data_IF_691683769389
#
_entry.id   IF_691683769389
#
_cell.length_a   1.000
_cell.length_b   1.000
_cell.length_c   1.000
_cell.angle_alpha   90.00
_cell.angle_beta   90.00
_cell.angle_gamma   90.00
#
_symmetry.space_group_name_H-M   'P 1'
#
loop_
_entity.id
_entity.type
_entity.pdbx_description
1 polymer ?
#
# COMPACT_ATOMS: atom_id res chain seq x y z
N UNK A 1 -25.43 21.61 -19.83
CA UNK A 1 -25.08 20.40 -20.32
C UNK A 1 -25.83 19.28 -19.40
N UNK A 2 -26.78 18.42 -19.59
CA UNK A 2 -27.51 17.52 -18.62
C UNK A 2 -27.19 15.79 -18.42
N UNK A 3 -26.94 15.85 -16.93
CA UNK A 3 -26.62 14.64 -16.50
C UNK A 3 -27.43 13.36 -17.24
N UNK A 4 -28.90 13.73 -17.86
CA UNK A 4 -29.24 12.43 -18.46
C UNK A 4 -28.30 12.09 -20.05
N UNK A 5 -27.98 13.03 -20.53
CA UNK A 5 -27.25 13.03 -22.25
C UNK A 5 -26.00 12.40 -21.49
N UNK A 6 -25.53 12.24 -20.83
CA UNK A 6 -24.19 11.99 -20.39
C UNK A 6 -24.13 10.83 -19.79
N UNK A 7 -25.09 9.92 -18.45
CA UNK A 7 -25.63 8.41 -18.16
C UNK A 7 -25.70 7.71 -20.11
N UNK A 8 -26.68 8.69 -20.94
CA UNK A 8 -27.34 7.93 -22.47
C UNK A 8 -26.18 7.44 -23.59
N UNK A 9 -24.72 8.79 -23.34
CA UNK A 9 -23.90 8.44 -24.12
C UNK A 9 -23.13 7.63 -23.75
N UNK A 10 -22.47 7.15 -22.27
CA UNK A 10 -22.35 6.39 -21.56
C UNK A 10 -22.37 4.97 -21.76
N UNK A 11 -24.11 4.91 -21.60
CA UNK A 11 -24.57 3.47 -21.43
C UNK A 11 -24.59 2.70 -23.24
N UNK A 12 -24.82 3.45 -24.07
CA UNK A 12 -24.68 3.55 -25.54
C UNK A 12 -23.08 3.59 -25.72
N UNK A 13 -22.03 3.73 -25.06
CA UNK A 13 -20.05 3.43 -25.11
C UNK A 13 -19.73 4.30 -26.19
N UNK A 14 -21.09 5.34 -26.08
CA UNK A 14 -19.99 6.58 -26.47
C UNK A 14 -18.80 7.13 -25.62
N UNK A 15 -18.13 7.79 -26.24
CA UNK A 15 -16.90 8.37 -25.32
C UNK A 15 -17.36 9.80 -25.11
N UNK A 16 -17.17 9.55 -23.42
CA UNK A 16 -17.35 11.38 -22.63
C UNK A 16 -15.99 12.30 -23.11
N UNK A 17 -16.62 13.14 -23.14
CA UNK A 17 -15.57 14.38 -23.27
C UNK A 17 -14.99 14.77 -22.05
N UNK A 18 -13.61 15.35 -22.23
CA UNK A 18 -13.21 16.03 -20.73
C UNK A 18 -14.10 17.21 -19.94
N UNK A 19 -14.68 18.10 -20.69
CA UNK A 19 -16.06 19.00 -20.52
C UNK A 19 -17.21 18.45 -19.48
N UNK A 20 -17.44 17.00 -20.16
CA UNK A 20 -19.08 15.96 -19.30
C UNK A 20 -18.10 16.05 -18.14
N UNK A 21 -17.19 15.02 -18.20
CA UNK A 21 -16.46 14.73 -16.70
C UNK A 21 -16.35 15.61 -15.90
N UNK A 22 -15.74 16.68 -16.06
CA UNK A 22 -15.87 17.95 -15.46
C UNK A 22 -17.01 18.63 -15.01
N UNK A 23 -17.70 18.51 -15.55
CA UNK A 23 -19.22 18.82 -15.61
C UNK A 23 -19.63 17.76 -13.77
N UNK A 24 -19.89 16.44 -14.75
CA UNK A 24 -20.15 15.18 -13.81
C UNK A 24 -19.30 15.48 -12.39
N UNK A 25 -18.29 15.38 -11.98
CA UNK A 25 -17.12 15.18 -11.39
C UNK A 25 -17.23 16.83 -10.61
N UNK A 26 -17.50 17.65 -10.65
CA UNK A 26 -18.00 19.08 -10.02
C UNK A 26 -19.08 18.74 -9.22
N UNK A 27 -20.30 18.31 -10.24
CA UNK A 27 -21.63 18.37 -9.59
C UNK A 27 -22.00 17.71 -8.78
N UNK A 28 -21.10 16.40 -8.72
CA UNK A 28 -20.87 15.56 -7.96
C UNK A 28 -21.15 16.17 -6.12
N UNK A 29 -19.50 16.62 -6.59
CA UNK A 29 -18.78 16.65 -5.36
C UNK A 29 -19.53 18.43 -4.72
N UNK A 30 -20.14 19.16 -5.43
CA UNK A 30 -20.76 20.40 -4.67
C UNK A 30 -22.21 19.36 -4.69
N UNK A 31 -22.88 18.56 -5.06
CA UNK A 31 -24.26 17.85 -4.75
C UNK A 31 -24.97 18.38 -5.09
N UNK A 32 -24.61 18.96 -6.39
CA UNK A 32 -25.87 19.13 -7.59
C UNK A 32 -26.15 17.96 -8.45
N UNK A 33 -25.59 16.89 -8.21
CA UNK A 33 -25.49 15.64 -9.32
C UNK A 33 -26.23 14.62 -7.91
N UNK A 34 -27.67 14.29 -8.02
CA UNK A 34 -27.99 13.39 -6.88
C UNK A 34 -27.28 12.12 -7.01
N UNK A 35 -26.66 11.18 -6.28
CA UNK A 35 -26.90 9.55 -6.22
C UNK A 35 -27.22 8.58 -6.75
N UNK A 36 -28.32 8.49 -7.47
CA UNK A 36 -29.22 7.87 -8.53
C UNK A 36 -28.92 8.42 -10.11
N UNK A 37 -28.20 9.64 -10.04
CA UNK A 37 -27.81 9.92 -11.28
C UNK A 37 -26.33 9.21 -11.74
N UNK A 38 -25.22 9.76 -10.38
CA UNK A 38 -24.03 9.06 -10.97
C UNK A 38 -23.96 7.72 -10.50
N UNK A 39 -24.61 6.50 -9.71
CA UNK A 39 -25.15 4.92 -9.73
C UNK A 39 -25.21 5.07 -10.96
N UNK A 40 -26.45 5.74 -11.90
CA UNK A 40 -26.40 5.02 -12.86
C UNK A 40 -25.17 5.59 -13.95
N UNK A 41 -24.73 6.29 -13.92
CA UNK A 41 -23.35 6.60 -14.50
C UNK A 41 -22.11 5.62 -14.62
N UNK A 42 -22.05 5.42 -13.12
CA UNK A 42 -21.35 4.13 -12.69
C UNK A 42 -21.50 2.91 -13.20
N UNK A 43 -22.38 2.38 -13.11
CA UNK A 43 -22.83 0.76 -13.38
C UNK A 43 -23.25 0.92 -15.55
N UNK A 44 -23.05 2.19 -15.94
CA UNK A 44 -22.55 2.43 -17.34
C UNK A 44 -21.21 2.40 -17.63
N UNK A 45 -20.25 2.80 -16.54
CA UNK A 45 -18.78 2.79 -16.61
C UNK A 45 -18.66 1.49 -17.11
N UNK A 46 -19.37 1.15 -16.01
CA UNK A 46 -19.01 -0.33 -15.47
C UNK A 46 -19.24 -1.82 -16.74
N UNK A 47 -20.11 -1.32 -17.15
CA UNK A 47 -20.59 -2.24 -18.32
C UNK A 47 -19.74 -1.72 -19.80
N UNK A 48 -19.37 -0.50 -20.11
CA UNK A 48 -19.10 0.09 -21.02
C UNK A 48 -17.63 0.15 -21.21
N UNK A 49 -17.06 0.47 -19.93
CA UNK A 49 -15.26 0.72 -19.95
C UNK A 49 -15.38 2.18 -19.83
N UNK A 50 -13.99 2.43 -19.86
CA UNK A 50 -13.67 3.86 -20.25
C UNK A 50 -12.33 3.34 -20.60
N UNK A 51 -11.89 3.88 -22.00
CA UNK A 51 -10.37 4.63 -22.59
C UNK A 51 -9.58 5.28 -21.80
N UNK A 52 -8.20 5.43 -22.20
CA UNK A 52 -6.96 5.37 -21.63
C UNK A 52 -7.54 7.55 -21.25
N UNK A 53 -8.14 7.84 -22.18
CA UNK A 53 -8.13 9.48 -22.14
C UNK A 53 -9.58 9.64 -21.18
N UNK A 54 -10.41 9.08 -21.73
CA UNK A 54 -11.40 9.24 -20.52
C UNK A 54 -11.07 8.83 -18.92
N UNK A 55 -10.13 7.77 -18.93
CA UNK A 55 -9.66 7.55 -17.67
C UNK A 55 -8.85 8.07 -17.19
N UNK A 56 -8.08 8.62 -17.40
CA UNK A 56 -6.86 10.18 -17.50
C UNK A 56 -7.77 11.34 -17.24
N UNK A 57 -8.98 11.89 -18.00
CA UNK A 57 -9.72 12.82 -17.56
C UNK A 57 -10.36 13.00 -16.20
N UNK A 58 -11.01 11.55 -16.00
CA UNK A 58 -11.79 11.61 -14.75
C UNK A 58 -10.90 11.54 -13.80
N UNK A 59 -9.19 10.96 -13.64
CA UNK A 59 -8.25 11.07 -13.02
C UNK A 59 -8.19 12.23 -12.45
N UNK A 60 -8.12 12.99 -13.72
CA UNK A 60 -7.49 14.72 -12.97
C UNK A 60 -8.56 15.24 -12.77
N UNK A 61 -10.04 15.55 -13.06
CA UNK A 61 -10.85 15.89 -12.46
C UNK A 61 -11.20 15.72 -10.83
N UNK A 62 -11.32 14.17 -10.64
CA UNK A 62 -11.03 13.85 -9.20
C UNK A 62 -9.89 14.62 -8.50
N UNK A 63 -8.61 14.30 -8.81
CA UNK A 63 -7.93 15.17 -7.82
C UNK A 63 -8.00 16.34 -7.81
N UNK A 64 -8.15 17.46 -8.76
CA UNK A 64 -8.67 19.16 -8.63
C UNK A 64 -9.50 19.18 -7.87
N UNK A 65 -10.38 18.02 -7.71
CA UNK A 65 -11.70 18.25 -6.89
C UNK A 65 -11.62 18.74 -5.22
N UNK A 66 -10.68 18.60 -4.65
CA UNK A 66 -9.96 19.67 -4.15
C UNK A 66 -8.64 20.18 -3.55
N UNK A 67 -7.91 20.22 -2.62
CA UNK A 67 -6.56 20.54 -2.62
C UNK A 67 -5.49 19.66 -3.52
N UNK A 68 -4.68 20.48 -4.39
CA UNK A 68 -3.11 20.30 -4.99
C UNK A 68 -2.03 20.56 -4.17
N UNK A 69 -1.87 19.57 -4.08
CA UNK A 69 -0.20 20.29 -3.18
C UNK A 69 0.81 20.51 -4.00
N UNK A 70 1.49 21.61 -3.57
CA UNK A 70 2.95 22.36 -4.49
C UNK A 70 3.64 21.66 -3.55
N UNK A 71 4.78 20.89 -4.41
CA UNK A 71 5.86 20.18 -4.02
C UNK A 71 7.37 21.24 -4.62
N UNK A 72 7.09 22.60 -4.90
CA UNK A 72 8.27 23.11 -5.76
C UNK A 72 9.10 23.72 -4.83
N UNK A 73 8.99 23.96 -4.11
CA UNK A 73 9.95 24.33 -2.67
C UNK A 73 10.78 22.88 -2.09
N UNK A 74 10.20 21.93 -2.87
CA UNK A 74 11.29 20.63 -2.32
C UNK A 74 12.23 20.31 -3.72
N UNK A 75 13.59 20.68 -3.59
CA UNK A 75 14.69 20.72 -4.51
C UNK A 75 14.51 19.06 -5.16
N UNK A 76 15.07 18.99 -6.31
CA UNK A 76 15.44 18.27 -7.36
C UNK A 76 13.86 17.17 -7.68
N UNK A 77 13.84 15.98 -8.19
CA UNK A 77 12.79 15.41 -8.26
C UNK A 77 12.03 14.63 -7.01
N UNK A 78 10.87 14.39 -6.83
CA UNK A 78 10.33 14.03 -6.08
C UNK A 78 9.39 13.02 -6.31
N UNK A 79 9.75 11.62 -5.44
CA UNK A 79 9.30 10.42 -6.10
C UNK A 79 8.31 9.50 -4.91
N UNK A 80 7.13 9.64 -5.44
CA UNK A 80 6.31 8.77 -4.69
C UNK A 80 6.15 7.06 -4.63
N UNK A 81 6.18 6.44 -3.98
CA UNK A 81 5.52 4.44 -3.90
C UNK A 81 4.26 4.64 -3.48
N UNK A 82 3.63 4.04 -4.21
CA UNK A 82 2.41 3.35 -3.42
C UNK A 82 1.93 2.14 -3.81
N UNK A 83 0.79 1.49 -2.84
CA UNK A 83 0.66 0.22 -3.01
C UNK A 83 -0.79 -0.10 -3.21
N UNK A 84 -1.21 -1.02 -3.81
CA UNK A 84 -2.81 -1.03 -3.53
C UNK A 84 -3.40 -1.67 -2.46
N UNK A 85 -2.29 -1.90 -1.50
CA UNK A 85 -2.76 -2.74 -0.11
C UNK A 85 -2.64 -4.03 0.28
N UNK A 86 -2.23 -4.38 0.96
CA UNK A 86 -1.43 -5.78 1.21
C UNK A 86 -1.16 -6.06 3.02
N UNK A 87 -1.34 -7.14 2.86
CA UNK A 87 -1.16 -8.25 4.29
C UNK A 87 0.48 -8.22 4.70
N UNK A 88 0.89 -7.86 5.28
CA UNK A 88 2.52 -7.28 6.10
C UNK A 88 3.29 -6.74 5.34
N UNK A 89 2.55 -5.85 4.35
CA UNK A 89 3.20 -4.52 3.16
C UNK A 89 3.96 -3.68 4.96
N UNK A 90 5.06 -4.03 5.02
CA UNK A 90 5.64 -3.10 5.78
C UNK A 90 6.96 -2.47 4.79
N UNK A 91 6.69 -2.53 3.07
CA UNK A 91 7.81 -1.65 2.07
C UNK A 91 8.13 -0.72 2.70
N UNK A 92 7.08 0.33 2.85
CA UNK A 92 7.26 2.05 3.34
C UNK A 92 8.69 2.07 3.84
N UNK A 93 8.21 1.35 5.15
CA UNK A 93 9.16 1.57 6.20
C UNK A 93 10.98 1.02 6.13
N UNK A 94 11.18 0.20 5.18
CA UNK A 94 11.97 -0.30 4.54
C UNK A 94 12.73 0.57 3.28
N UNK A 95 12.05 0.54 2.33
CA UNK A 95 12.16 1.48 1.31
C UNK A 95 12.35 2.68 1.55
N UNK A 96 11.91 3.80 2.81
CA UNK A 96 11.49 5.54 2.69
C UNK A 96 13.46 5.60 2.92
N UNK A 97 13.46 4.85 3.75
CA UNK A 97 15.66 5.12 4.42
C UNK A 97 16.39 4.98 3.29
N UNK A 98 16.20 3.54 2.67
CA UNK A 98 16.86 3.07 1.65
C UNK A 98 16.77 3.95 0.55
N UNK A 99 16.32 4.62 0.30
CA UNK A 99 16.31 5.39 -0.60
C UNK A 99 16.54 6.85 -0.84
N UNK A 100 16.32 7.38 0.19
CA UNK A 100 16.59 8.56 0.83
C UNK A 100 18.34 8.71 1.04
N UNK A 101 18.93 7.61 1.39
CA UNK A 101 20.31 7.21 1.97
C UNK A 101 21.03 7.50 0.62
N UNK A 102 20.11 7.26 -0.75
CA UNK A 102 21.13 6.88 -2.03
C UNK A 102 20.33 8.47 -2.39
N UNK A 103 20.09 9.13 -1.87
CA UNK A 103 19.64 10.61 -2.34
C UNK A 103 18.73 11.06 -2.95
N UNK A 104 17.43 9.64 -3.24
CA UNK A 104 15.94 10.15 -3.43
C UNK A 104 15.66 11.22 -2.63
N UNK A 105 14.79 11.96 -3.07
CA UNK A 105 13.77 12.78 -2.09
C UNK A 105 12.52 12.31 -1.59
N UNK A 106 11.93 11.93 -0.94
CA UNK A 106 10.61 11.19 -0.58
C UNK A 106 9.48 11.75 -0.01
N UNK A 107 8.70 12.66 -0.76
CA UNK A 107 7.83 13.42 -0.06
C UNK A 107 6.65 12.67 -0.24
N UNK A 108 6.21 11.78 0.81
CA UNK A 108 5.54 10.76 0.88
C UNK A 108 3.80 10.70 1.94
N UNK A 109 3.08 10.90 1.20
CA UNK A 109 1.55 10.49 2.16
C UNK A 109 1.15 9.26 2.38
N UNK A 110 0.85 8.99 3.33
CA UNK A 110 0.41 7.48 3.68
C UNK A 110 -1.15 7.37 4.68
N UNK A 111 -1.88 6.63 4.06
CA UNK A 111 -3.08 5.94 4.82
C UNK A 111 -3.23 5.32 5.92
N UNK A 112 -3.96 5.34 6.95
CA UNK A 112 -4.64 4.08 7.99
C UNK A 112 -4.93 2.81 7.27
N UNK A 113 -4.73 2.09 8.53
CA UNK A 113 -5.31 0.66 7.32
C UNK A 113 -6.84 1.01 8.08
N UNK A 114 -8.01 0.20 7.09
CA UNK A 114 -8.97 -0.13 7.51
C UNK A 114 -9.13 -1.52 6.84
N UNK A 115 -10.09 -2.12 7.87
CA UNK A 115 -10.10 -3.86 7.27
C UNK A 115 -9.22 -4.54 7.17
N UNK A 116 -8.79 -5.66 6.20
CA UNK A 116 -7.91 -7.07 6.83
C UNK A 116 -6.57 -6.11 6.12
N UNK A 117 -6.08 -5.33 5.48
CA UNK A 117 -5.31 -4.20 4.68
C UNK A 117 -4.72 -3.40 6.33
N UNK A 118 -3.33 -3.55 6.27
CA UNK A 118 -2.70 -3.18 7.38
C UNK A 118 -2.37 -1.49 7.15
N UNK A 119 -2.19 -0.36 7.58
CA UNK A 119 -1.53 1.01 7.19
C UNK A 119 -0.19 1.01 7.90
N UNK A 120 0.55 1.91 6.76
CA UNK A 120 1.70 2.62 6.97
C UNK A 120 1.66 3.34 8.43
N UNK A 121 0.45 4.65 8.40
CA UNK A 121 1.01 5.24 9.79
C UNK A 121 0.61 4.35 10.68
N UNK A 122 -0.51 3.63 11.08
CA UNK A 122 -0.70 2.94 12.17
C UNK A 122 1.12 2.42 12.47
N UNK A 123 1.60 1.69 11.55
CA UNK A 123 2.99 1.08 12.01
C UNK A 123 4.12 2.17 12.29
N UNK A 124 4.11 3.53 11.96
CA UNK A 124 5.11 4.29 12.44
C UNK A 124 4.21 4.70 13.96
N UNK A 125 3.16 4.83 14.02
CA UNK A 125 2.58 5.30 15.61
C UNK A 125 2.96 4.14 16.38
N UNK A 126 3.31 3.23 16.15
CA UNK A 126 3.97 2.15 17.42
C UNK A 126 5.55 2.79 17.69
N UNK A 127 5.85 3.78 16.64
CA UNK A 127 7.66 3.95 17.53
C UNK A 127 6.76 5.47 18.25
N UNK A 128 7.39 5.27 19.73
CA UNK A 128 7.67 6.53 20.76
C UNK A 128 7.62 7.70 20.24
N UNK A 129 6.58 8.60 20.71
CA UNK A 129 6.37 10.02 20.02
C UNK A 129 7.05 10.31 18.53
N UNK A 130 6.52 9.55 17.34
CA UNK A 130 6.78 9.84 16.25
C UNK A 130 5.41 10.58 15.99
N UNK A 131 5.89 11.43 15.02
CA UNK A 131 4.73 12.11 14.77
C UNK A 131 4.47 12.72 13.18
N UNK A 132 3.27 11.63 12.79
CA UNK A 132 2.98 11.53 11.88
C UNK A 132 2.18 12.57 10.83
N UNK A 133 1.83 13.58 11.59
CA UNK A 133 1.11 15.04 11.09
C UNK A 133 2.61 16.29 11.46
N UNK A 134 2.37 16.82 10.43
CA UNK A 134 3.54 17.95 10.43
C UNK A 134 2.82 18.96 9.48
N UNK A 135 3.43 20.12 10.00
CA UNK A 135 2.66 21.29 9.02
C UNK A 135 3.41 21.26 7.53
N UNK A 136 3.18 22.12 6.72
CA UNK A 136 3.52 22.01 5.45
C UNK A 136 4.76 22.40 5.35
N UNK A 137 5.29 23.38 5.97
CA UNK A 137 6.64 24.01 5.97
C UNK A 137 7.60 23.42 6.51
N UNK A 138 7.17 22.48 7.92
CA UNK A 138 7.78 21.33 8.19
C UNK A 138 8.18 20.02 7.45
N UNK A 139 6.98 19.45 6.95
CA UNK A 139 7.33 18.75 5.68
C UNK A 139 8.29 18.43 4.69
N UNK A 140 8.25 20.08 3.92
CA UNK A 140 8.94 20.43 2.95
C UNK A 140 10.24 20.46 3.59
N UNK A 141 10.50 20.90 4.51
CA UNK A 141 12.25 21.10 5.28
C UNK A 141 12.36 19.60 6.09
N UNK A 142 11.58 18.53 6.24
CA UNK A 142 11.88 17.57 6.52
C UNK A 142 12.58 16.95 5.33
N UNK A 143 12.02 16.81 3.80
CA UNK A 143 12.10 16.33 2.84
C UNK A 143 13.73 16.92 2.50
N UNK A 144 13.73 18.18 2.38
CA UNK A 144 14.79 19.02 1.77
C UNK A 144 16.07 18.77 2.65
N UNK A 145 16.19 18.72 4.08
CA UNK A 145 17.18 18.58 5.17
C UNK A 145 17.54 17.00 4.93
N UNK A 146 16.65 15.84 5.16
CA UNK A 146 16.63 15.03 5.45
C UNK A 146 16.59 13.88 4.68
N UNK A 147 16.01 14.54 3.12
CA UNK A 147 15.80 13.78 2.07
C UNK A 147 14.11 12.93 2.14
N UNK A 148 13.91 12.85 2.99
CA UNK A 148 12.46 12.45 3.46
C UNK A 148 11.29 12.69 4.26
N UNK A 149 10.21 12.27 4.46
CA UNK A 149 9.35 12.44 5.03
C UNK A 149 7.85 11.55 4.64
N UNK A 150 7.54 10.76 5.83
CA UNK A 150 6.19 10.09 5.53
C UNK A 150 4.87 11.00 6.77
N UNK A 151 3.94 11.35 6.33
CA UNK A 151 2.82 11.94 6.94
C UNK A 151 1.79 11.06 6.71
N UNK A 152 0.49 11.28 7.29
CA UNK A 152 -0.72 10.53 7.56
C UNK A 152 -0.96 11.89 6.29
N UNK A 153 -2.18 11.30 5.20
CA UNK A 153 -3.20 12.44 4.57
C UNK A 153 -3.80 13.03 5.77
N UNK A 154 -3.50 14.15 5.03
CA UNK A 154 -4.42 15.50 6.08
C UNK A 154 -4.95 16.20 4.91
N UNK A 155 -6.06 16.53 5.24
CA UNK A 155 -7.00 17.73 4.27
C UNK A 155 -7.76 16.79 3.40
N UNK A 156 -8.27 17.72 2.64
CA UNK A 156 -9.41 17.59 1.52
C UNK A 156 -8.88 17.32 0.27
N UNK A 157 -7.98 16.16 0.29
CA UNK A 157 -7.38 15.81 -0.89
C UNK A 157 -8.64 15.00 -2.33
N UNK A 158 -8.80 15.12 -3.47
CA UNK A 158 -9.38 14.58 -4.06
C UNK A 158 -11.03 14.19 -3.32
N UNK A 159 -12.01 14.98 -2.98
CA UNK A 159 -13.30 14.47 -1.96
C UNK A 159 -14.30 14.37 -2.71
N UNK A 160 -13.94 14.16 -4.52
CA UNK A 160 -14.94 13.40 -5.81
C UNK A 160 -14.30 11.74 -5.34
N UNK A 161 -13.41 11.49 -5.13
CA UNK A 161 -13.42 10.02 -5.02
C UNK A 161 -13.39 9.54 -3.23
N UNK A 162 -13.73 10.43 -2.75
CA UNK A 162 -14.22 9.99 -1.20
C UNK A 162 -15.83 9.53 -1.53
N UNK A 163 -16.46 10.48 -2.46
CA UNK A 163 -17.74 10.26 -2.38
C UNK A 163 -17.90 8.93 -3.81
N UNK A 164 -17.42 9.26 -4.42
CA UNK A 164 -17.37 7.82 -5.43
C UNK A 164 -17.23 6.64 -4.97
N UNK A 165 -16.06 6.67 -4.19
CA UNK A 165 -16.18 5.29 -3.47
C UNK A 165 -16.92 4.84 -2.97
N UNK A 166 -17.98 5.55 -1.68
CA UNK A 166 -18.61 5.22 -0.93
C UNK A 166 -19.92 5.09 -1.90
N UNK A 167 -20.13 5.29 -2.77
CA UNK A 167 -21.50 5.43 -3.85
C UNK A 167 -21.03 3.95 -4.37
N UNK A 168 -19.80 3.48 -5.29
CA UNK A 168 -19.41 2.21 -5.58
C UNK A 168 -19.71 1.18 -4.85
N UNK A 169 -19.26 1.47 -2.97
CA UNK A 169 -19.47 0.31 -2.59
C UNK A 169 -20.47 -0.29 -2.11
N UNK A 170 -21.63 0.84 -2.17
CA UNK A 170 -23.06 0.05 -2.17
C UNK A 170 -23.73 -0.52 -3.22
N UNK A 171 -23.25 -0.18 -4.66
CA UNK A 171 -23.98 -0.05 -5.86
C UNK A 171 -23.22 -0.75 -6.26
N UNK A 172 -22.16 -1.87 -6.47
CA UNK A 172 -22.04 -3.72 -6.52
C UNK A 172 -20.83 -2.37 -7.95
N UNK A 173 -20.08 -1.73 -7.58
CA UNK A 173 -19.20 -0.93 -8.75
C UNK A 173 -17.83 -0.42 -8.64
N UNK A 174 -17.24 -1.67 -7.59
CA UNK A 174 -16.12 -1.31 -7.28
C UNK A 174 -15.05 -1.91 -7.97
N UNK A 175 -15.42 -3.29 -8.50
CA UNK A 175 -14.73 -3.90 -9.28
C UNK A 175 -14.28 -3.71 -11.01
N UNK A 176 -14.30 -2.22 -11.12
CA UNK A 176 -13.86 -1.49 -12.66
C UNK A 176 -12.18 -0.91 -12.38
N UNK A 177 -11.64 -1.58 -13.74
CA UNK A 177 -10.32 -1.35 -13.19
C UNK A 177 -9.91 0.25 -13.62
N UNK A 178 -10.72 0.92 -14.64
CA UNK A 178 -10.92 2.52 -14.90
C UNK A 178 -11.19 3.00 -13.79
N UNK A 179 -11.88 2.47 -12.48
CA UNK A 179 -12.69 3.59 -11.47
C UNK A 179 -12.09 3.39 -10.37
N UNK A 180 -10.61 2.03 -10.55
CA UNK A 180 -9.99 1.68 -9.47
C UNK A 180 -8.83 2.61 -9.67
N UNK A 181 -8.22 2.39 -10.59
CA UNK A 181 -6.93 3.33 -11.29
C UNK A 181 -7.23 4.97 -11.19
N UNK A 182 -8.34 5.34 -11.37
CA UNK A 182 -8.56 6.33 -11.25
C UNK A 182 -8.85 6.95 -9.41
N UNK A 183 -9.42 6.38 -9.01
CA UNK A 183 -9.76 6.66 -7.18
C UNK A 183 -7.88 6.33 -6.99
N UNK A 184 -7.23 5.50 -7.20
CA UNK A 184 -5.59 5.39 -6.55
C UNK A 184 -4.87 6.37 -7.34
N UNK A 185 -4.66 6.77 -8.40
CA UNK A 185 -4.00 8.16 -9.09
C UNK A 185 -4.42 9.28 -8.52
N UNK A 186 -5.57 9.85 -8.78
CA UNK A 186 -5.98 11.27 -8.28
C UNK A 186 -5.65 11.69 -7.21
N UNK A 187 -5.91 10.63 -6.10
CA UNK A 187 -4.99 10.93 -4.54
C UNK A 187 -3.13 10.89 -4.68
N UNK A 188 -3.19 9.80 -5.72
CA UNK A 188 -1.55 9.96 -6.10
C UNK A 188 -1.22 11.27 -6.55
N UNK A 189 -2.00 12.21 -8.01
CA UNK A 189 -1.33 12.86 -8.60
C UNK A 189 -2.01 14.04 -7.59
N UNK A 190 -2.56 14.37 -6.86
CA UNK A 190 -2.98 15.51 -5.85
C UNK A 190 -1.79 15.92 -5.11
N UNK A 191 -1.23 14.31 -4.53
CA UNK A 191 0.19 14.46 -3.63
C UNK A 191 1.62 15.79 -4.27
N UNK A 192 1.04 15.13 -5.47
CA UNK A 192 2.24 16.57 -6.41
C UNK A 192 3.48 15.97 -6.65
N UNK A 193 3.75 14.43 -6.58
CA UNK A 193 5.16 13.69 -6.68
C UNK A 193 5.19 13.97 -8.13
N UNK A 194 6.46 14.06 -8.95
CA UNK A 194 6.50 14.07 -10.16
C UNK A 194 7.08 12.86 -10.76
N UNK A 195 7.81 11.91 -10.13
CA UNK A 195 7.80 10.41 -10.46
C UNK A 195 6.34 9.42 -9.87
N UNK A 196 6.19 8.34 -9.65
CA UNK A 196 5.39 7.56 -9.13
C UNK A 196 5.92 5.96 -9.20
N UNK A 197 6.16 5.24 -8.51
CA UNK A 197 6.57 3.62 -8.21
C UNK A 197 5.15 3.19 -7.99
N UNK A 198 4.31 2.14 -8.44
CA UNK A 198 2.87 1.68 -8.30
C UNK A 198 3.30 0.34 -7.58
N UNK A 199 3.09 -0.27 -6.96
CA UNK A 199 3.77 -1.37 -6.41
C UNK A 199 2.31 -2.69 -6.18
N UNK A 200 1.11 -3.15 -7.15
CA UNK A 200 0.23 -3.80 -7.71
C UNK A 200 0.07 -5.45 -6.75
N UNK A 201 -0.30 -5.09 -6.22
CA UNK A 201 -0.36 -6.31 -5.46
C UNK A 201 -1.28 -7.42 -6.76
N UNK A 202 -1.30 -8.80 -6.03
CA UNK A 202 -2.06 -10.21 -7.06
C UNK A 202 -1.64 -10.87 -5.88
N UNK A 203 -3.45 -11.80 -5.72
CA UNK A 203 -3.16 -12.89 -5.31
C UNK A 203 -4.20 -12.92 -4.05
N UNK A 204 -4.16 -14.12 -3.33
CA UNK A 204 -5.89 -14.13 -2.37
C UNK A 204 -5.81 -12.63 -0.88
N UNK A 205 -4.66 -12.07 -0.85
CA UNK A 205 -4.53 -10.88 -0.29
C UNK A 205 -4.59 -9.52 -0.80
N UNK A 206 -5.11 -9.37 -2.26
CA UNK A 206 -5.04 -8.63 -2.71
C UNK A 206 -5.93 -7.93 -3.41
N UNK A 207 -6.45 -6.80 -3.73
CA UNK A 207 -7.67 -6.79 -4.38
C UNK A 207 -7.74 -7.37 -5.96
N UNK A 208 -6.98 -7.28 -6.92
CA UNK A 208 -6.91 -8.04 -8.16
C UNK A 208 -6.37 -9.23 -7.31
N UNK A 209 -7.14 -10.89 -8.02
CA UNK A 209 -6.77 -12.13 -7.60
C UNK A 209 -5.95 -13.01 -8.61
N UNK A 210 -5.76 -11.94 -10.11
CA UNK A 210 -5.23 -12.75 -10.74
C UNK A 210 -4.44 -11.87 -11.53
N UNK A 211 -2.93 -12.12 -12.03
CA UNK A 211 -2.21 -11.38 -12.39
C UNK A 211 -2.03 -10.88 -13.66
N UNK A 212 -3.34 -11.49 -14.32
CA UNK A 212 -3.74 -10.48 -15.75
C UNK A 212 -4.61 -9.57 -15.26
N UNK A 213 -5.25 -9.12 -14.45
CA UNK A 213 -6.06 -7.84 -13.99
C UNK A 213 -5.44 -7.34 -13.11
N UNK A 214 -4.10 -7.74 -12.32
CA UNK A 214 -2.85 -7.07 -11.51
C UNK A 214 -2.47 -5.91 -12.56
N UNK A 215 -1.87 -6.76 -13.86
CA UNK A 215 -1.48 -6.33 -15.20
C UNK A 215 -2.09 -5.60 -15.55
N UNK A 216 -3.54 -5.20 -15.77
CA UNK A 216 -4.24 -4.71 -16.59
C UNK A 216 -4.39 -3.26 -15.89
N UNK A 217 -4.45 -3.41 -14.26
CA UNK A 217 -4.88 -2.38 -13.60
C UNK A 217 -3.44 -1.35 -13.46
N UNK A 218 -2.14 -2.32 -13.23
CA UNK A 218 -0.86 -1.25 -13.47
C UNK A 218 -0.97 -0.33 -14.61
N UNK A 219 -0.96 -1.49 -16.01
CA UNK A 219 -1.12 -0.95 -17.23
C UNK A 219 -1.75 0.40 -16.97
N UNK A 220 -2.77 0.64 -16.94
CA UNK A 220 -3.57 1.55 -16.96
C UNK A 220 -3.80 2.81 -16.06
N UNK A 221 -2.36 2.53 -14.86
CA UNK A 221 -2.20 3.45 -13.76
C UNK A 221 -1.12 3.76 -14.70
N UNK A 222 -0.09 3.04 -14.94
CA UNK A 222 1.11 3.88 -15.43
C UNK A 222 0.32 4.61 -16.98
N UNK A 223 -0.36 4.23 -17.43
CA UNK A 223 -0.68 4.99 -18.50
C UNK A 223 -1.53 6.51 -18.00
N UNK A 224 -2.25 6.59 -17.14
CA UNK A 224 -2.79 7.66 -16.33
C UNK A 224 -1.67 8.15 -16.01
N UNK A 225 -0.71 7.81 -15.23
CA UNK A 225 -0.03 9.14 -14.93
C UNK A 225 1.35 9.29 -15.94
N UNK A 226 1.21 8.72 -16.81
CA UNK A 226 2.30 9.49 -18.33
C UNK A 226 1.38 10.33 -18.75
N UNK A 227 0.27 10.43 -18.91
CA UNK A 227 -0.84 11.17 -19.58
C UNK A 227 -1.44 12.39 -19.00
N UNK A 228 -0.89 12.84 -17.77
CA UNK A 228 -1.09 13.93 -16.82
C UNK A 228 0.71 14.25 -16.44
N UNK A 229 1.92 14.18 -17.25
CA UNK A 229 3.22 14.21 -17.25
C UNK A 229 3.84 13.76 -15.81
N UNK A 230 3.20 12.79 -15.30
CA UNK A 230 3.92 12.04 -14.28
C UNK A 230 4.66 10.52 -14.39
N UNK A 231 5.74 10.56 -14.69
CA UNK A 231 6.81 9.45 -14.49
C UNK A 231 6.47 8.21 -13.81
N UNK A 232 5.87 7.44 -14.61
CA UNK A 232 5.12 6.21 -13.66
C UNK A 232 5.34 4.76 -13.74
N UNK A 233 5.70 3.74 -13.32
CA UNK A 233 6.61 2.40 -13.15
C UNK A 233 5.59 2.00 -12.18
N UNK A 234 4.96 0.69 -12.80
CA UNK A 234 4.16 -0.28 -12.18
C UNK A 234 4.70 -1.56 -12.41
N UNK A 235 4.52 -2.37 -10.66
CA UNK A 235 5.30 -3.10 -10.37
C UNK A 235 4.42 -4.74 -10.09
N UNK A 236 4.09 -5.63 -10.59
CA UNK A 236 2.92 -6.28 -9.77
C UNK A 236 3.21 -7.50 -9.40
N UNK A 237 3.35 -7.14 -7.78
CA UNK A 237 3.86 -8.44 -6.97
C UNK A 237 2.75 -9.07 -6.25
N UNK A 238 3.66 -10.29 -5.68
CA UNK A 238 2.70 -11.11 -5.30
C UNK A 238 2.25 -10.91 -3.27
N UNK A 239 1.06 -11.71 -3.18
CA UNK A 239 0.16 -11.05 -2.18
C UNK A 239 -0.69 -12.50 -2.24
N UNK A 240 0.00 -13.84 -2.48
CA UNK A 240 -1.12 -14.81 -1.90
C UNK A 240 -0.51 -15.50 -0.82
N UNK A 241 0.83 -14.62 -0.19
CA UNK A 241 0.73 -15.28 1.27
C UNK A 241 1.76 -13.98 1.58
N UNK A 242 1.22 -13.75 3.10
CA UNK A 242 1.58 -11.91 3.54
C UNK A 242 3.25 -11.59 3.25
N UNK A 243 3.77 -10.52 3.02
CA UNK A 243 4.86 -10.40 2.26
C UNK A 243 5.64 -10.21 4.35
N UNK A 244 6.76 -10.83 4.14
CA UNK A 244 7.61 -10.91 5.06
C UNK A 244 6.76 -12.66 6.11
N UNK A 245 7.39 -12.09 7.50
CA UNK A 245 6.57 -13.01 8.45
C UNK A 245 5.53 -12.14 8.95
N UNK A 246 6.01 -11.29 9.88
CA UNK A 246 5.39 -10.06 10.87
C UNK A 246 3.83 -9.71 10.27
N UNK A 247 2.92 -9.46 10.71
CA UNK A 247 1.42 -9.08 10.51
C UNK A 247 1.14 -8.35 11.42
N UNK A 248 0.70 -7.09 11.38
CA UNK A 248 0.57 -6.14 12.52
C UNK A 248 1.16 -4.75 12.71
N UNK A 249 1.63 -4.56 13.76
CA UNK A 249 2.07 -2.79 13.53
C UNK A 249 3.51 -2.72 14.18
N UNK A 250 4.04 -2.75 15.51
CA UNK A 250 5.11 -3.18 15.91
C UNK A 250 6.09 -4.12 15.25
N UNK A 251 5.36 -5.07 15.17
CA UNK A 251 5.88 -6.48 14.66
C UNK A 251 6.78 -6.27 13.85
N UNK A 252 5.31 -5.93 12.57
CA UNK A 252 5.99 -4.82 10.80
C UNK A 252 7.04 -4.34 10.89
N UNK A 253 7.44 -3.03 12.63
CA UNK A 253 8.30 -2.42 12.53
C UNK A 253 9.57 -2.83 12.50
N UNK A 254 9.43 -3.99 13.83
CA UNK A 254 10.68 -4.77 13.33
C UNK A 254 11.34 -5.32 12.37
N UNK A 255 10.35 -6.14 11.67
CA UNK A 255 10.97 -6.42 10.79
C UNK A 255 11.74 -5.53 9.69
N UNK A 256 10.80 -4.18 9.63
CA UNK A 256 11.79 -3.44 8.88
C UNK A 256 13.07 -2.62 8.99
N UNK A 257 13.10 -3.06 10.25
CA UNK A 257 14.46 -2.49 10.97
C UNK A 257 15.40 -3.63 10.69
N UNK A 258 15.44 -5.03 10.86
CA UNK A 258 15.91 -6.29 10.64
C UNK A 258 16.10 -6.12 9.14
N UNK A 259 15.36 -6.01 8.07
CA UNK A 259 15.33 -5.68 6.77
C UNK A 259 16.36 -4.57 6.47
N UNK A 260 16.87 -3.56 6.94
CA UNK A 260 17.94 -2.84 6.83
C UNK A 260 19.10 -2.87 7.46
N UNK A 261 19.29 -3.79 8.31
CA UNK A 261 20.46 -4.65 9.31
C UNK A 261 20.69 -5.49 8.26
N UNK A 262 20.17 -5.62 7.00
CA UNK A 262 20.59 -7.15 6.07
C UNK A 262 20.35 -8.32 6.30
N UNK A 263 18.94 -8.92 7.79
CA UNK A 263 18.57 -9.62 8.29
C UNK A 263 17.21 -9.75 7.99
N UNK A 264 16.44 -9.25 7.05
CA UNK A 264 15.76 -9.23 7.27
C UNK A 264 14.95 -10.56 6.04
N UNK A 265 13.71 -10.77 5.94
CA UNK A 265 13.00 -11.54 4.86
C UNK A 265 13.25 -11.53 3.11
N UNK A 266 13.72 -12.76 3.04
CA UNK A 266 14.33 -12.70 1.48
C UNK A 266 13.00 -11.51 0.69
N UNK A 267 11.90 -11.98 0.71
CA UNK A 267 10.79 -11.49 -0.27
C UNK A 267 10.46 -10.28 0.18
N UNK A 268 10.54 -9.62 1.09
CA UNK A 268 10.77 -8.54 1.85
C UNK A 268 11.38 -7.26 1.36
N UNK A 269 13.05 -8.13 1.06
CA UNK A 269 14.27 -7.34 0.73
C UNK A 269 14.10 -7.25 -0.69
N UNK A 270 14.07 -8.38 -1.30
CA UNK A 270 13.71 -7.99 -2.87
C UNK A 270 12.92 -7.59 -3.50
N UNK A 271 11.32 -7.52 -2.94
CA UNK A 271 10.33 -6.64 -3.21
C UNK A 271 11.37 -5.09 -3.30
N UNK A 272 11.76 -5.19 -2.28
CA UNK A 272 12.00 -4.31 -1.65
C UNK A 272 13.20 -2.70 -2.79
N UNK A 273 14.43 -4.38 -3.23
CA UNK A 273 15.36 -3.84 -3.77
C UNK A 273 14.54 -2.81 -5.14
N UNK A 274 13.71 -3.93 -6.15
CA UNK A 274 13.19 -4.05 -7.24
C UNK A 274 12.65 -2.38 -6.90
N UNK A 275 11.70 -2.22 -6.30
CA UNK A 275 10.98 -0.79 -6.10
C UNK A 275 12.32 0.61 -6.03
N UNK A 276 13.37 0.00 -4.94
CA UNK A 276 14.10 1.37 -4.82
C UNK A 276 14.74 1.52 -6.28
N UNK A 277 14.87 0.39 -6.48
CA UNK A 277 16.11 0.75 -7.71
C UNK A 277 15.25 1.62 -9.03
N UNK A 278 13.88 1.13 -9.50
CA UNK A 278 13.03 2.25 -10.26
C UNK A 278 12.75 3.67 -9.43
N UNK A 279 13.10 3.55 -8.15
CA UNK A 279 13.17 4.95 -7.35
C UNK A 279 14.04 5.67 -7.62
N UNK A 280 15.29 5.25 -7.17
CA UNK A 280 16.65 5.61 -7.68
C UNK A 280 16.20 6.30 -8.91
N UNK A 281 16.47 5.20 -10.15
CA UNK A 281 16.13 5.57 -12.01
C UNK A 281 15.36 7.12 -12.35
N UNK A 282 14.27 7.15 -11.63
CA UNK A 282 13.15 7.27 -11.83
C UNK A 282 13.66 9.30 -11.45
N UNK A 283 14.21 9.27 -10.24
CA UNK A 283 14.58 10.33 -9.27
C UNK A 283 16.04 11.24 -10.66
N UNK A 284 16.65 10.37 -11.10
CA UNK A 284 17.60 10.55 -12.44
C UNK A 284 19.39 10.31 -11.13
N UNK A 285 19.01 9.49 -10.02
CA UNK A 285 20.19 9.54 -9.56
C UNK A 285 21.10 7.87 -9.73
N UNK A 286 20.63 7.50 -10.62
CA UNK A 286 21.16 6.26 -11.53
C UNK A 286 20.77 6.37 -12.68
N UNK A 287 21.66 5.96 -13.92
CA UNK A 287 21.44 6.28 -15.10
C UNK A 287 20.68 4.81 -16.30
N UNK A 288 20.66 4.03 -15.41
CA UNK A 288 19.58 2.95 -15.63
C UNK A 288 19.56 1.98 -14.30
N UNK A 289 17.88 1.28 -14.23
CA UNK A 289 17.72 0.68 -13.38
C UNK A 289 18.82 -0.66 -12.65
N UNK A 290 19.49 -1.55 -13.30
CA UNK A 290 20.80 -1.91 -12.77
C UNK A 290 22.13 -1.34 -12.35
N UNK A 291 22.24 -0.28 -12.46
CA UNK A 291 23.16 0.93 -11.72
C UNK A 291 22.49 0.78 -10.43
N UNK A 292 21.16 1.56 -10.19
CA UNK A 292 20.75 1.98 -9.24
C UNK A 292 20.21 0.41 -8.31
N UNK A 293 20.05 -0.79 -9.31
CA UNK A 293 20.32 -1.70 -8.15
C UNK A 293 21.51 -2.09 -7.53
N UNK A 294 22.87 -2.25 -7.85
CA UNK A 294 24.07 -2.37 -7.44
C UNK A 294 23.98 -1.02 -6.29
N UNK A 295 23.49 0.08 -6.48
CA UNK A 295 23.60 1.43 -5.64
C UNK A 295 23.08 0.78 -4.31
N UNK A 296 21.59 0.32 -4.39
CA UNK A 296 20.66 0.18 -3.34
C UNK A 296 21.39 -1.20 -2.58
N UNK A 297 21.82 -1.92 -3.15
CA UNK A 297 22.67 -2.91 -2.33
C UNK A 297 23.95 -2.69 -1.51
N UNK A 298 24.81 -1.47 -1.43
CA UNK A 298 25.53 -1.29 -1.05
C UNK A 298 25.36 -0.42 -0.33
N UNK A 299 24.39 0.19 0.31
CA UNK A 299 23.53 1.16 0.71
C UNK A 299 23.10 0.55 1.87
N UNK A 300 22.20 -0.29 1.63
CA UNK A 300 22.05 -2.02 2.74
C UNK A 300 23.28 -2.44 3.46
N UNK A 301 24.10 -2.61 2.63
CA UNK A 301 25.57 -3.67 3.22
C UNK A 301 26.79 -2.63 3.74
N UNK A 302 26.31 -1.75 3.51
CA UNK A 302 27.30 -0.34 4.49
C UNK A 302 26.85 0.40 5.62
N UNK A 303 25.35 -0.07 5.75
CA UNK A 303 24.89 0.43 6.85
C UNK A 303 24.22 1.83 6.70
N UNK A 304 24.69 2.70 5.53
CA UNK A 304 23.71 4.00 5.39
C UNK A 304 22.39 3.93 5.28
N UNK A 305 21.12 3.06 4.34
CA UNK A 305 20.37 3.15 4.83
C UNK A 305 19.57 3.21 6.65
N UNK A 306 20.22 2.48 7.63
CA UNK A 306 19.89 2.05 8.86
C UNK A 306 20.25 3.49 9.83
N UNK A 307 21.22 4.29 9.19
CA UNK A 307 21.60 5.85 9.59
C UNK A 307 20.39 6.26 9.67
N UNK A 308 19.78 6.85 7.89
CA UNK A 308 19.35 7.32 7.25
C UNK A 308 17.85 7.22 7.97
N UNK A 309 17.61 5.50 8.46
CA UNK A 309 16.26 5.50 9.33
C UNK A 309 16.07 6.01 10.56
N UNK A 310 17.07 6.27 11.95
CA UNK A 310 17.53 6.82 12.89
C UNK A 310 17.42 8.35 12.72
N UNK A 311 18.43 9.12 11.65
CA UNK A 311 17.60 10.58 11.50
C UNK A 311 16.56 10.42 11.15
N UNK A 312 15.45 9.62 10.30
CA UNK A 312 14.27 10.04 9.89
C UNK A 312 13.49 9.79 11.01
N UNK A 313 13.40 8.69 11.84
CA UNK A 313 12.72 8.76 13.00
C UNK A 313 13.04 9.91 13.88
N UNK A 314 14.19 10.37 14.05
CA UNK A 314 14.64 11.47 15.07
C UNK A 314 13.80 12.56 14.31
N UNK A 315 14.03 13.12 13.10
CA UNK A 315 13.50 14.47 12.17
C UNK A 315 12.02 14.44 12.37
N UNK A 316 11.39 13.36 13.19
CA UNK A 316 9.85 13.38 13.19
C UNK A 316 9.32 13.05 14.23
N UNK A 317 10.24 13.17 15.80
CA UNK A 317 10.21 13.37 16.77
C UNK A 317 10.43 12.09 17.73
N UNK A 318 10.55 10.66 16.54
CA UNK A 318 10.37 9.34 17.21
C UNK A 318 11.74 9.38 18.34
N UNK A 319 12.21 8.41 19.09
CA UNK A 319 13.37 8.11 19.57
C UNK A 319 13.81 6.74 18.81
N UNK A 320 15.19 7.13 18.55
CA UNK A 320 16.02 6.30 17.62
C UNK A 320 16.77 5.55 18.08
N UNK A 321 16.51 5.08 19.44
CA UNK A 321 17.18 4.46 20.60
C UNK A 321 16.59 2.75 19.64
N UNK A 322 15.15 2.97 19.43
CA UNK A 322 14.12 1.93 19.28
C UNK A 322 15.05 0.71 18.30
N UNK A 323 15.81 1.49 17.16
CA UNK A 323 16.62 0.96 16.09
C UNK A 323 17.29 -0.02 16.54
N UNK A 324 17.88 -0.02 18.29
CA UNK A 324 18.65 -1.34 18.23
C UNK A 324 17.93 -1.78 19.71
N UNK A 325 17.03 -1.25 20.67
CA UNK A 325 16.10 -1.76 21.72
C UNK A 325 14.78 -1.40 21.58
N UNK A 326 14.00 -2.90 20.45
CA UNK A 326 13.02 -3.73 20.23
C UNK A 326 12.22 -3.21 21.68
N UNK A 327 12.31 -3.15 23.04
CA UNK A 327 11.87 -3.26 23.98
C UNK A 327 11.10 -1.74 24.32
N UNK A 328 11.18 -0.98 23.64
CA UNK A 328 10.88 0.16 23.71
C UNK A 328 9.15 0.19 22.36
N UNK A 329 9.41 -0.63 21.60
CA UNK A 329 8.54 -0.53 21.33
C UNK A 329 7.09 -1.14 21.45
N UNK A 330 5.69 -0.95 21.77
CA UNK A 330 4.99 -2.20 21.77
C UNK A 330 4.51 -3.55 21.70
N UNK A 331 4.78 -4.37 22.69
CA UNK A 331 4.82 -5.60 22.95
C UNK A 331 3.74 -6.49 23.67
N UNK A 332 3.54 -6.93 23.01
CA UNK A 332 2.08 -8.13 23.99
C UNK A 332 3.02 -9.27 24.94
N UNK A 333 2.92 -9.60 26.12
CA UNK A 333 3.28 -10.39 27.09
C UNK A 333 3.10 -11.62 26.60
N UNK A 334 1.85 -11.42 25.71
CA UNK A 334 0.80 -13.36 26.07
C UNK A 334 1.05 -13.22 24.00
N UNK A 335 1.60 -14.58 23.74
CA UNK A 335 1.90 -15.32 23.06
C UNK A 335 1.32 -16.30 22.74
N UNK A 336 0.63 -16.80 21.89
CA UNK A 336 -0.34 -18.48 21.32
C UNK A 336 0.67 -19.01 20.33
N UNK A 337 0.83 -20.01 20.26
CA UNK A 337 1.54 -21.18 19.12
C UNK A 337 0.34 -21.62 18.57
N UNK A 338 0.07 -21.12 16.80
CA UNK A 338 -1.14 -22.30 16.29
C UNK A 338 -0.18 -23.44 15.69
N UNK A 339 -0.75 -24.20 15.75
CA UNK A 339 0.02 -25.52 14.96
C UNK A 339 -1.08 -26.14 13.95
N UNK A 340 -0.89 -27.04 12.94
CA UNK A 340 -2.06 -27.68 12.47
C UNK A 340 -1.69 -29.57 11.99
N UNK A 341 -2.98 -30.07 12.21
CA UNK A 341 -3.06 -31.55 13.26
C UNK A 341 -2.39 -32.30 11.99
N UNK A 342 -2.85 -31.74 10.51
CA UNK A 342 -1.73 -32.70 9.47
C UNK A 342 -0.83 -31.99 8.65
N UNK A 343 0.17 -33.44 9.06
CA UNK A 343 1.29 -32.82 8.11
C UNK A 343 0.97 -32.44 6.50
N UNK A 344 2.26 -32.16 6.10
CA UNK A 344 2.32 -31.53 4.56
C UNK A 344 2.81 -30.69 4.35
N UNK A 345 2.75 -30.11 2.51
CA UNK A 345 3.69 -29.03 2.25
C UNK A 345 2.51 -28.02 2.02
N UNK A 346 3.15 -26.75 2.39
CA UNK A 346 1.50 -25.30 2.58
C UNK A 346 1.00 -25.24 1.32
N UNK A 347 0.38 -25.57 0.70
CA UNK A 347 -0.07 -25.50 -0.71
C UNK A 347 -0.74 -24.07 -1.41
N UNK A 348 -1.44 -23.30 -0.75
CA UNK A 348 -1.78 -22.27 -0.03
C UNK A 348 -1.94 -21.29 1.53
N UNK A 349 -2.30 -20.12 1.17
CA UNK A 349 -2.07 -19.40 2.21
C UNK A 349 -3.53 -18.54 1.91
N UNK A 350 -4.71 -18.01 2.82
CA UNK A 350 -5.28 -17.38 1.89
C UNK A 350 -5.37 -16.27 3.00
N UNK A 351 -4.64 -14.85 2.51
CA UNK A 351 -4.22 -14.15 3.00
C UNK A 351 -5.24 -12.68 3.40
N UNK A 352 -6.20 -12.83 2.93
CA UNK A 352 -7.54 -12.10 3.43
C UNK A 352 -8.06 -12.04 4.80
N UNK A 353 -7.78 -13.77 5.05
CA UNK A 353 -7.88 -14.60 6.18
C UNK A 353 -6.81 -13.63 7.60
N UNK A 354 -5.46 -14.15 6.59
CA UNK A 354 -4.29 -13.86 7.76
C UNK A 354 -4.56 -12.31 8.12
N UNK A 355 -4.80 -11.37 7.75
CA UNK A 355 -5.04 -10.19 7.89
C UNK A 355 -6.55 -10.11 8.52
N UNK A 356 -7.47 -10.74 8.59
CA UNK A 356 -8.56 -10.95 9.24
C UNK A 356 -8.09 -11.32 10.93
N UNK A 357 -7.35 -12.24 10.95
CA UNK A 357 -6.67 -12.73 12.35
C UNK A 357 -6.03 -11.27 13.09
N UNK A 358 -5.11 -10.92 12.29
CA UNK A 358 -4.67 -9.78 13.12
C UNK A 358 -5.84 -8.59 13.57
N UNK A 359 -7.12 -8.66 12.69
CA UNK A 359 -7.87 -7.65 13.04
C UNK A 359 -8.44 -7.97 14.44
N UNK A 360 -9.36 -9.54 14.65
CA UNK A 360 -9.70 -9.89 15.20
C UNK A 360 -8.68 -10.28 16.78
N UNK A 361 -7.70 -9.92 16.45
CA UNK A 361 -6.58 -9.65 17.65
C UNK A 361 -6.14 -8.03 18.42
N UNK A 362 -6.72 -6.97 17.37
CA UNK A 362 -6.54 -6.02 17.80
C UNK A 362 -5.88 -4.81 17.18
N UNK A 363 -4.69 -5.38 16.25
CA UNK A 363 -4.04 -5.16 15.17
C UNK A 363 -4.80 -3.95 14.14
N UNK A 364 -5.79 -4.00 13.88
CA UNK A 364 -6.44 -3.04 12.71
C UNK A 364 -7.73 -2.75 13.26
N UNK A 365 -8.56 -1.75 12.45
CA UNK A 365 -9.30 -0.92 12.66
C UNK A 365 -10.89 -1.81 11.82
N UNK A 366 -11.97 -2.16 12.49
CA UNK A 366 -12.94 -2.34 12.34
C UNK A 366 -13.88 -1.00 11.44
N UNK A 367 -13.80 0.00 11.99
CA UNK A 367 -14.60 1.22 11.72
C UNK A 367 -13.25 2.51 12.28
N UNK A 368 -13.35 3.71 11.34
CA UNK A 368 -12.42 4.77 10.97
C UNK A 368 -12.10 4.93 12.52
N UNK A 369 -12.96 4.94 13.69
CA UNK A 369 -13.14 5.59 14.74
C UNK A 369 -12.40 4.00 15.89
N UNK A 370 -12.32 3.46 15.39
CA UNK A 370 -11.83 2.07 16.60
C UNK A 370 -10.26 2.09 16.60
N UNK A 371 -10.60 2.59 18.22
CA UNK A 371 -9.08 2.12 18.41
C UNK A 371 -7.87 0.97 17.82
N UNK A 372 -6.66 0.87 17.82
CA UNK A 372 -5.96 -0.07 17.84
C UNK A 372 -5.10 -0.28 18.75
N UNK A 373 -4.78 -2.22 19.10
CA UNK A 373 -3.64 -2.04 19.67
C UNK A 373 -2.51 -2.48 18.91
N UNK A 374 -1.58 -1.80 19.27
CA UNK A 374 -0.15 -1.68 18.40
C UNK A 374 0.83 -2.70 18.55
N UNK A 375 0.96 -3.58 19.84
CA UNK A 375 1.13 -4.39 20.55
C UNK A 375 1.19 -6.07 20.14
N UNK A 376 -0.07 -5.81 19.50
CA UNK A 376 -0.75 -7.44 18.46
C UNK A 376 -0.27 -7.63 17.49
N UNK A 377 -0.77 -9.02 17.15
CA UNK A 377 -0.66 -9.15 15.55
C UNK A 377 -0.09 -10.99 15.36
N UNK A 378 0.71 -11.16 14.45
CA UNK A 378 1.15 -12.40 14.55
C UNK A 378 2.73 -12.61 13.71
N UNK A 379 3.01 -13.46 13.84
CA UNK A 379 4.83 -13.86 13.52
C UNK A 379 4.19 -14.82 12.70
N UNK A 380 4.23 -15.54 11.14
CA UNK A 380 4.15 -16.85 10.79
C UNK A 380 5.35 -17.50 10.57
N UNK A 381 5.15 -18.85 10.55
CA UNK A 381 6.46 -19.49 10.60
C UNK A 381 6.75 -20.58 9.04
N UNK A 382 5.89 -20.69 8.59
CA UNK A 382 5.59 -21.14 7.35
C UNK A 382 5.07 -20.69 6.27
N UNK A 383 5.63 -20.31 4.71
CA UNK A 383 5.34 -19.86 3.71
C UNK A 383 4.75 -21.26 2.97
N UNK A 384 4.03 -20.59 1.86
CA UNK A 384 3.62 -21.52 0.26
C UNK A 384 5.63 -22.04 -0.02
N UNK A 385 4.61 -23.76 -0.12
CA UNK A 385 5.85 -24.48 -0.52
C UNK A 385 6.97 -25.25 0.66
N UNK A 386 6.96 -24.29 1.96
CA UNK A 386 7.41 -24.94 3.49
C UNK A 386 6.49 -26.52 3.59
N UNK A 387 7.90 -26.95 4.21
CA UNK A 387 7.15 -28.51 4.88
C UNK A 387 6.46 -28.01 6.85
N UNK A 388 5.54 -28.97 6.54
CA UNK A 388 4.75 -28.74 8.26
C UNK A 388 4.49 -30.08 8.74
N UNK A 389 5.17 -30.19 9.78
CA UNK A 389 4.95 -31.66 10.45
C UNK A 389 3.97 -31.46 11.73
N UNK A 390 3.48 -32.32 12.17
CA UNK A 390 2.89 -32.39 13.38
C UNK A 390 3.46 -31.43 14.57
N UNK A 391 2.73 -30.96 15.42
CA UNK A 391 3.00 -29.92 16.59
C UNK A 391 4.22 -28.45 15.39
N UNK A 392 4.76 -28.86 14.39
CA UNK A 392 5.41 -27.37 13.86
C UNK A 392 4.28 -26.23 14.12
N UNK A 393 4.65 -25.18 14.66
CA UNK A 393 3.90 -24.19 14.56
C UNK A 393 4.16 -23.40 13.17
N UNK A 394 2.83 -22.93 12.89
CA UNK A 394 2.61 -22.36 11.39
C UNK A 394 2.85 -20.81 12.11
N UNK A 395 2.45 -20.16 13.08
CA UNK A 395 2.14 -19.01 13.26
C UNK A 395 2.41 -19.16 14.73
N UNK A 396 3.06 -17.76 15.40
CA UNK A 396 2.40 -17.36 16.82
C UNK A 396 1.49 -16.26 16.98
N UNK A 397 0.52 -16.21 17.43
CA UNK A 397 -0.45 -15.20 17.49
C UNK A 397 0.22 -14.04 19.30
N UNK A 398 0.76 -12.90 18.85
CA UNK A 398 0.47 -11.94 19.93
C UNK A 398 -0.78 -11.04 20.28
N UNK A 399 -1.61 -11.10 21.44
CA UNK A 399 -2.37 -10.85 21.84
C UNK A 399 -2.95 -10.02 23.27
N UNK A 400 -3.94 -9.20 23.30
CA UNK A 400 -3.84 -8.25 24.75
C UNK A 400 -4.89 -9.38 25.62
N UNK A 401 -5.76 -9.73 24.85
CA UNK A 401 -7.13 -10.32 25.55
C UNK A 401 -7.34 -11.58 24.88
N UNK A 402 -7.95 -12.67 25.69
CA UNK A 402 -8.39 -14.02 25.10
C UNK A 402 -9.71 -13.48 24.71
N UNK A 403 -10.16 -12.90 24.58
CA UNK A 403 -11.60 -13.00 24.31
C UNK A 403 -12.07 -13.64 22.65
N UNK A 404 -11.42 -13.42 22.29
CA UNK A 404 -11.61 -13.79 20.91
C UNK A 404 -10.27 -14.61 19.81
N UNK A 405 -9.31 -15.00 20.99
CA UNK A 405 -7.98 -15.79 20.75
C UNK A 405 -8.55 -16.90 19.77
N UNK A 406 -9.75 -17.73 20.45
CA UNK A 406 -9.89 -19.05 19.90
C UNK A 406 -10.90 -19.12 18.07
N UNK A 407 -11.32 -17.88 18.06
CA UNK A 407 -11.93 -17.29 17.08
C UNK A 407 -10.63 -17.21 16.01
N UNK A 408 -9.54 -16.18 16.59
CA UNK A 408 -8.39 -16.07 15.72
C UNK A 408 -7.69 -17.35 15.46
N UNK A 409 -7.27 -18.42 16.27
CA UNK A 409 -6.91 -19.61 16.12
C UNK A 409 -7.05 -20.41 15.16
N UNK A 410 -8.95 -20.26 15.20
CA UNK A 410 -9.53 -21.21 14.20
C UNK A 410 -9.31 -20.74 12.70
N UNK A 411 -9.60 -19.36 12.60
CA UNK A 411 -9.04 -18.41 11.06
C UNK A 411 -7.85 -18.64 10.74
N UNK A 412 -7.03 -18.57 11.63
CA UNK A 412 -5.56 -19.11 11.30
C UNK A 412 -5.27 -20.23 10.77
N UNK A 413 -5.77 -21.60 11.18
CA UNK A 413 -5.47 -22.84 10.71
C UNK A 413 -6.41 -22.97 9.50
N UNK A 414 -7.49 -22.41 9.43
CA UNK A 414 -8.42 -22.25 8.19
C UNK A 414 -8.26 -21.83 6.62
N UNK A 415 -6.99 -21.00 7.20
CA UNK A 415 -5.99 -20.26 6.39
C UNK A 415 -5.15 -21.00 5.58
N UNK A 416 -4.80 -22.03 6.37
CA UNK A 416 -4.07 -22.75 5.25
C UNK A 416 -4.42 -24.40 4.64
N UNK A 417 -3.58 -24.18 3.71
CA UNK A 417 -3.95 -25.66 2.78
C UNK A 417 -2.73 -26.32 2.63
N UNK A 418 -2.54 -27.27 2.77
CA UNK A 418 -1.70 -28.55 2.76
C UNK A 418 -2.02 -29.60 1.49
N UNK A 419 -0.62 -29.57 0.65
CA UNK A 419 -0.70 -30.82 -0.46
C UNK A 419 0.43 -31.76 0.45
N UNK A 420 -0.15 -33.24 -0.10
CA UNK A 420 1.04 -34.30 -0.03
C UNK A 420 2.61 -34.26 -0.49
N UNK A 421 2.43 -33.34 -1.78
CA UNK A 421 3.64 -33.29 -2.57
C UNK A 421 4.10 -32.21 -2.35
N UNK A 422 5.44 -31.95 -2.83
CA UNK A 422 5.74 -30.47 -2.42
C UNK A 422 5.46 -29.73 -3.72
N UNK A 423 5.18 -28.38 -3.12
CA UNK A 423 5.28 -27.26 -3.97
C UNK A 423 5.45 -26.19 -4.08
N UNK A 424 5.79 -25.57 -5.41
CA UNK A 424 6.89 -24.75 -5.90
C UNK A 424 6.63 -23.36 -5.11
N UNK A 425 7.33 -22.79 -5.13
CA UNK A 425 7.63 -21.16 -4.11
C UNK A 425 6.72 -20.33 -5.43
N UNK A 426 5.98 -19.38 -4.81
CA UNK A 426 5.15 -18.58 -5.67
C UNK A 426 6.09 -17.38 -5.89
N UNK A 427 6.29 -17.19 -7.34
CA UNK A 427 6.77 -16.04 -7.91
C UNK A 427 6.28 -14.64 -7.20
N UNK A 428 7.52 -13.72 -6.63
CA UNK A 428 7.22 -12.58 -6.20
C UNK A 428 6.94 -11.48 -6.88
N UNK A 429 7.77 -11.37 -8.08
CA UNK A 429 7.33 -10.32 -9.40
C UNK A 429 6.95 -10.53 -10.38
N UNK A 430 5.60 -10.43 -10.64
CA UNK A 430 5.19 -11.33 -12.01
C UNK A 430 5.08 -10.52 -13.20
N UNK A 431 5.14 -8.92 -13.48
CA UNK A 431 5.60 -7.87 -14.44
C UNK A 431 6.19 -7.01 -13.89
N UNK A 432 6.98 -6.27 -14.68
CA UNK A 432 7.54 -4.86 -14.62
C UNK A 432 6.47 -4.23 -15.66
N UNK A 433 6.29 -2.90 -15.69
CA UNK A 433 5.68 -1.80 -16.65
C UNK A 433 6.18 -0.83 -16.37
N UNK A 434 6.46 0.12 -17.46
CA UNK A 434 7.18 1.36 -17.72
C UNK A 434 6.41 2.66 -18.33
#
# INVERSE_FOLDING_TARGET
MRMYDIIEDKKRGRTLSKEAIDFVIKGYTDGSIPDYQMSALLMAIYCKGMNSEETAQLTLAMARSGQMMDLSSIEGIKVDKHSTGGVGDKTTIVLGPLVAAAGVKVAKMSGRGLGHTGGTIDKLESIPDFHVELSMEAFVENVNTHGMAVIAQSGEFAPADKKLYALRDVTATVDNVSLIASSIMSKKIAAGAQAIVLDVKCGSGAFMKTAEAATELAETMVAIGNNVGRKTVGIVSDMSQPLGFAVGNALEVIEAFETLKGKGPQDLTELTIHLASNMLYLAKIADTVQTARERVKEVIANGEAILKLKEWIASQGGDPSVVEDYSLLPHSAQTQEVTLEKKGYVSAIDTEKIGKVALLLGAGRETKESTIDLAVGLIIHKKIGDYVAPDDPIATLYHSSASRLQDAVQMLQEAYSLSETEVEKPTLIYKMIY
#
